data_IF_289175377858
#
_entry.id   IF_289175377858
#
_cell.length_a   1.000
_cell.length_b   1.000
_cell.length_c   1.000
_cell.angle_alpha   90.00
_cell.angle_beta   90.00
_cell.angle_gamma   90.00
#
_symmetry.space_group_name_H-M   'P 1'
#
loop_
_entity.id
_entity.type
_entity.pdbx_description
1 polymer ?
#
# COMPACT_ATOMS: atom_id res chain seq x y z
N UNK A 1 39.44 2.44 28.55
CA UNK A 1 37.99 3.31 28.19
C UNK A 1 38.38 4.90 27.52
N UNK A 2 38.57 4.69 26.67
CA UNK A 2 38.77 5.45 25.41
C UNK A 2 37.62 6.36 25.52
N UNK A 3 37.59 7.39 25.42
CA UNK A 3 35.90 8.41 25.67
C UNK A 3 36.35 8.58 23.96
N UNK A 4 35.77 8.27 23.46
CA UNK A 4 35.27 8.89 21.83
C UNK A 4 34.83 10.44 22.03
N UNK A 5 35.56 11.32 22.08
CA UNK A 5 35.39 12.89 22.33
C UNK A 5 35.25 13.26 21.09
N UNK A 6 33.74 13.31 20.49
CA UNK A 6 33.41 14.07 19.31
C UNK A 6 32.13 13.71 18.80
N UNK A 7 31.66 13.38 19.33
CA UNK A 7 29.83 12.94 18.91
C UNK A 7 29.32 13.66 19.46
N UNK A 8 28.93 15.13 18.32
CA UNK A 8 28.14 16.29 17.83
C UNK A 8 26.83 15.96 18.92
N UNK A 9 26.38 16.76 19.86
CA UNK A 9 24.76 16.57 20.32
C UNK A 9 23.84 17.35 19.53
N UNK A 10 22.69 16.52 19.39
CA UNK A 10 21.49 16.98 18.97
C UNK A 10 21.42 18.45 19.28
N UNK A 11 20.99 18.63 20.79
CA UNK A 11 20.92 19.87 21.37
C UNK A 11 21.99 20.10 22.47
N UNK A 12 22.47 21.04 21.89
CA UNK A 12 23.69 21.49 23.04
C UNK A 12 23.86 21.89 23.96
N UNK A 13 22.65 22.73 24.02
CA UNK A 13 22.08 23.58 25.50
C UNK A 13 21.62 22.48 26.47
N UNK A 14 21.45 21.10 25.84
CA UNK A 14 21.19 20.34 27.25
C UNK A 14 21.97 19.14 27.37
N UNK A 15 23.69 19.28 27.46
CA UNK A 15 24.37 18.74 27.23
C UNK A 15 24.44 17.53 28.23
N UNK A 16 23.35 17.12 29.48
CA UNK A 16 23.06 15.81 30.38
C UNK A 16 21.90 14.98 29.44
N UNK A 17 20.93 15.75 28.67
CA UNK A 17 19.82 15.05 28.26
C UNK A 17 19.49 14.37 27.01
N UNK A 18 20.54 15.72 25.68
CA UNK A 18 20.36 15.78 24.78
C UNK A 18 21.07 14.37 24.14
N UNK A 19 20.58 13.55 23.17
CA UNK A 19 21.11 12.47 22.08
C UNK A 19 22.24 13.14 21.40
N UNK A 20 22.83 11.77 20.97
CA UNK A 20 24.22 12.66 20.02
C UNK A 20 23.86 12.49 18.41
N UNK A 21 24.20 13.10 18.21
CA UNK A 21 23.86 13.04 16.04
C UNK A 21 24.15 11.82 15.57
N UNK A 22 23.37 11.70 14.81
CA UNK A 22 23.63 9.85 14.44
C UNK A 22 25.12 10.36 13.47
N UNK A 23 25.68 9.05 13.74
CA UNK A 23 27.20 9.21 12.58
C UNK A 23 26.79 9.43 11.26
N UNK A 24 28.16 9.56 10.23
CA UNK A 24 27.53 9.98 9.26
C UNK A 24 27.29 8.35 8.47
N UNK A 25 26.21 8.25 7.73
CA UNK A 25 26.26 6.60 7.65
C UNK A 25 27.24 6.60 6.42
N UNK A 26 27.87 4.80 6.52
CA UNK A 26 28.92 4.27 5.64
C UNK A 26 28.57 4.56 4.46
N UNK A 27 29.11 4.41 3.25
CA UNK A 27 28.97 4.53 1.68
C UNK A 27 27.15 3.15 1.73
N UNK A 28 27.05 2.12 2.07
CA UNK A 28 26.34 1.29 2.15
C UNK A 28 24.83 1.73 2.98
N UNK A 29 24.50 2.85 3.77
CA UNK A 29 23.84 3.23 4.24
C UNK A 29 23.08 4.33 2.87
N UNK A 30 24.27 4.97 2.66
CA UNK A 30 23.89 6.10 1.65
C UNK A 30 23.27 5.22 0.46
N UNK A 31 23.27 4.32 -0.22
CA UNK A 31 23.03 3.61 -1.08
C UNK A 31 21.36 3.24 -0.95
N UNK A 32 21.06 2.55 0.50
CA UNK A 32 19.86 2.42 0.45
C UNK A 32 18.78 3.53 0.91
N UNK A 33 19.61 4.76 1.18
CA UNK A 33 18.33 5.44 1.42
C UNK A 33 18.21 6.01 0.18
N UNK A 34 19.39 6.39 -0.77
CA UNK A 34 18.97 7.08 -2.15
C UNK A 34 17.97 6.18 -2.86
N UNK A 35 17.62 4.52 -2.58
CA UNK A 35 17.20 3.83 -3.34
C UNK A 35 16.14 3.87 -2.26
N UNK A 36 15.39 3.98 -1.15
CA UNK A 36 14.11 4.17 -0.38
C UNK A 36 13.69 5.77 -1.01
N UNK A 37 14.80 6.94 -1.09
CA UNK A 37 13.92 8.25 -1.55
C UNK A 37 13.32 7.90 -3.17
N UNK A 38 14.06 6.80 -3.76
CA UNK A 38 13.70 6.76 -5.49
C UNK A 38 12.12 5.92 -4.99
N UNK A 39 12.05 5.08 -4.24
CA UNK A 39 11.28 3.74 -4.08
C UNK A 39 9.71 4.64 -3.84
N UNK A 40 10.00 6.09 -2.75
CA UNK A 40 8.97 6.75 -2.30
C UNK A 40 8.69 7.91 -3.37
N UNK A 41 9.65 8.68 -4.43
CA UNK A 41 9.10 9.18 -5.26
C UNK A 41 8.55 8.55 -6.74
N UNK A 42 8.83 7.11 -6.53
CA UNK A 42 7.95 6.47 -7.79
C UNK A 42 6.45 5.99 -7.48
N UNK A 43 6.33 5.59 -6.05
CA UNK A 43 5.26 5.24 -4.90
C UNK A 43 4.02 6.42 -5.07
N UNK A 44 4.85 7.66 -4.43
CA UNK A 44 4.60 9.30 -4.36
C UNK A 44 3.45 9.52 -6.70
N UNK A 45 4.61 8.97 -7.41
CA UNK A 45 4.26 9.66 -8.70
C UNK A 45 3.14 8.59 -8.93
N UNK A 46 3.21 6.90 -8.99
CA UNK A 46 2.42 6.56 -9.85
C UNK A 46 0.94 6.59 -9.13
N UNK A 47 0.75 6.50 -7.69
CA UNK A 47 -0.18 6.67 -7.45
C UNK A 47 -0.80 8.10 -7.16
N UNK A 48 -0.50 8.97 -7.34
CA UNK A 48 -1.57 10.42 -7.77
C UNK A 48 -1.45 10.22 -9.21
N UNK A 49 -1.08 9.37 -9.80
CA UNK A 49 -1.73 9.55 -10.94
C UNK A 49 -3.20 8.73 -11.05
N UNK A 50 -2.80 7.14 -10.48
CA UNK A 50 -4.09 6.67 -10.03
C UNK A 50 -5.48 7.38 -9.64
N UNK A 51 -5.10 8.21 -8.73
CA UNK A 51 -6.34 9.27 -8.07
C UNK A 51 -6.57 10.46 -8.52
N UNK A 52 -5.70 10.65 -9.64
CA UNK A 52 -6.13 11.87 -10.78
C UNK A 52 -6.80 10.94 -11.78
N UNK A 53 -6.43 10.14 -12.11
CA UNK A 53 -7.29 9.27 -13.50
C UNK A 53 -8.80 8.32 -12.73
N UNK A 54 -9.17 8.26 -11.66
CA UNK A 54 -10.17 7.64 -10.92
C UNK A 54 -10.70 9.16 -10.53
N UNK A 55 -10.53 9.63 -9.96
CA UNK A 55 -11.00 11.39 -9.71
C UNK A 55 -11.82 12.10 -10.97
N UNK A 56 -11.03 11.94 -12.02
CA UNK A 56 -11.23 12.71 -12.83
C UNK A 56 -12.40 12.21 -14.09
N UNK A 57 -11.87 11.04 -14.37
CA UNK A 57 -13.31 10.19 -15.35
C UNK A 57 -14.31 8.99 -14.57
N UNK A 58 -15.51 9.82 -14.83
CA UNK A 58 -16.84 9.73 -14.08
C UNK A 58 -16.54 8.01 -14.57
N UNK A 59 -16.38 7.35 -15.93
CA UNK A 59 -16.29 6.27 -16.63
C UNK A 59 -15.54 5.15 -15.54
N UNK A 60 -14.54 5.56 -14.81
CA UNK A 60 -14.19 4.62 -13.71
C UNK A 60 -14.80 4.71 -12.47
N UNK A 61 -15.68 5.70 -12.36
CA UNK A 61 -16.17 4.79 -10.89
C UNK A 61 -16.93 4.16 -10.72
N UNK A 62 -16.27 3.12 -10.88
CA UNK A 62 -16.55 1.79 -10.42
C UNK A 62 -16.27 1.62 -9.04
N UNK A 63 -17.28 -0.12 -8.12
CA UNK A 63 -17.08 -0.06 -7.07
C UNK A 63 -15.73 -1.00 -6.63
N UNK A 64 -14.66 -1.44 -7.79
CA UNK A 64 -13.42 -1.88 -7.49
C UNK A 64 -12.73 -0.79 -7.85
N UNK A 65 -13.26 0.08 -8.22
CA UNK A 65 -12.14 1.20 -8.75
C UNK A 65 -11.93 2.00 -7.31
N UNK A 66 -13.29 2.11 -6.56
CA UNK A 66 -13.09 2.77 -4.97
C UNK A 66 -12.50 2.16 -4.14
N UNK A 67 -12.16 0.86 -4.29
CA UNK A 67 -10.81 0.14 -3.95
C UNK A 67 -10.01 0.40 -4.30
N UNK A 68 -9.53 0.63 -5.31
CA UNK A 68 -8.44 1.05 -6.12
C UNK A 68 -8.05 2.34 -5.69
N UNK A 69 -9.06 3.07 -5.38
CA UNK A 69 -8.68 4.43 -5.07
C UNK A 69 -8.37 4.53 -3.70
N UNK A 70 -9.10 3.72 -2.80
CA UNK A 70 -8.23 4.02 -1.60
C UNK A 70 -7.14 3.51 -0.89
N UNK A 71 -6.62 2.19 -1.81
CA UNK A 71 -5.18 1.89 -1.51
C UNK A 71 -4.22 2.75 -2.38
N UNK A 72 -4.35 3.47 -3.25
CA UNK A 72 -3.60 4.45 -4.17
C UNK A 72 -3.56 5.66 -2.83
N UNK A 73 -4.44 6.09 -2.31
CA UNK A 73 -4.50 7.05 -1.43
C UNK A 73 -3.33 6.72 -0.23
N UNK A 74 -3.58 5.17 0.16
CA UNK A 74 -2.87 4.71 1.63
C UNK A 74 -1.33 4.42 0.79
N UNK A 75 -1.29 4.34 0.05
CA UNK A 75 0.17 3.98 -0.63
C UNK A 75 0.71 5.75 -1.28
N UNK A 76 0.61 6.47 -1.41
CA UNK A 76 0.96 7.75 -1.65
C UNK A 76 1.19 8.65 0.23
N UNK A 77 0.16 8.31 0.68
CA UNK A 77 0.36 8.82 1.94
C UNK A 77 1.94 8.12 2.60
N UNK A 78 2.04 6.67 2.72
CA UNK A 78 3.23 5.84 3.01
C UNK A 78 4.60 6.74 2.04
N UNK A 79 4.24 6.89 0.85
CA UNK A 79 5.45 7.65 -0.07
C UNK A 79 5.60 8.80 0.30
N UNK A 80 4.59 9.53 0.62
CA UNK A 80 4.83 10.87 1.17
C UNK A 80 5.63 11.54 2.59
N UNK A 81 4.53 10.57 3.54
CA UNK A 81 4.64 10.61 5.04
C UNK A 81 5.86 9.53 5.92
N UNK A 82 5.34 8.25 5.53
CA UNK A 82 5.71 7.22 6.37
C UNK A 82 7.40 7.20 6.12
N UNK A 83 7.73 6.77 4.63
CA UNK A 83 9.17 6.16 4.07
C UNK A 83 9.74 7.61 4.61
N UNK A 84 9.53 8.90 4.14
CA UNK A 84 10.91 9.91 4.62
C UNK A 84 10.27 10.14 6.32
N UNK A 85 9.58 9.79 6.91
CA UNK A 85 9.92 10.48 8.31
C UNK A 85 10.44 9.02 9.19
N UNK A 86 10.49 8.31 8.54
CA UNK A 86 11.29 6.63 9.11
C UNK A 86 12.99 7.09 8.40
N UNK A 87 13.30 7.49 7.49
CA UNK A 87 14.50 8.08 7.18
C UNK A 87 14.78 9.21 8.26
N UNK A 88 13.98 10.29 8.48
CA UNK A 88 14.29 11.28 9.12
C UNK A 88 14.69 10.88 10.47
N UNK A 89 14.15 9.96 11.32
CA UNK A 89 14.09 9.46 12.55
C UNK A 89 15.51 8.90 12.55
N UNK A 90 15.89 8.30 11.59
CA UNK A 90 17.11 7.51 11.37
C UNK A 90 18.39 8.18 11.38
N UNK A 91 18.58 9.24 10.30
CA UNK A 91 19.35 10.22 9.86
C UNK A 91 19.59 11.40 10.45
N UNK A 92 19.02 11.93 11.44
CA UNK A 92 18.85 13.48 12.20
C UNK A 92 17.73 13.66 13.34
N UNK A 93 18.41 14.22 13.91
CA UNK A 93 18.00 14.74 15.46
C UNK A 93 16.20 15.09 14.97
N UNK A 94 15.52 14.54 16.31
CA UNK A 94 14.20 14.58 15.97
C UNK A 94 13.78 16.05 17.08
N UNK A 95 13.11 16.92 16.02
CA UNK A 95 13.08 18.33 16.62
C UNK A 95 12.01 18.92 16.68
N UNK A 96 11.15 18.37 16.15
CA UNK A 96 9.65 18.21 15.89
C UNK A 96 8.62 18.21 17.47
N UNK A 97 9.41 17.77 18.64
CA UNK A 97 9.11 17.24 20.23
C UNK A 97 7.50 16.10 19.44
N UNK A 98 8.02 15.73 21.16
CA UNK A 98 6.92 14.21 21.73
C UNK A 98 5.30 14.64 21.20
N UNK A 99 4.86 15.38 21.10
CA UNK A 99 3.41 15.33 20.35
C UNK A 99 3.36 14.86 19.09
N UNK A 100 4.53 15.59 18.39
CA UNK A 100 4.52 15.42 16.86
C UNK A 100 5.09 14.48 16.50
N UNK A 101 6.02 13.61 17.55
CA UNK A 101 6.37 11.91 17.17
C UNK A 101 5.28 11.03 17.57
N UNK A 102 3.89 11.43 18.72
CA UNK A 102 3.57 10.55 18.47
C UNK A 102 2.57 10.60 17.57
N UNK A 103 2.04 11.74 17.06
CA UNK A 103 1.16 11.83 16.02
C UNK A 103 1.98 11.17 14.30
N UNK A 104 3.30 11.64 14.46
CA UNK A 104 3.63 10.43 13.52
C UNK A 104 3.43 9.06 13.64
N UNK A 105 3.68 8.84 14.75
CA UNK A 105 3.98 6.91 14.83
C UNK A 105 2.22 6.80 14.79
N UNK A 106 1.86 7.27 15.09
CA UNK A 106 -0.01 7.24 14.78
C UNK A 106 -0.68 7.11 14.10
N UNK A 107 0.08 8.16 12.94
CA UNK A 107 -1.20 8.38 11.57
C UNK A 107 -0.02 6.84 10.96
N UNK A 108 1.63 6.94 10.86
CA UNK A 108 1.73 6.02 10.04
C UNK A 108 1.08 4.39 10.47
N UNK A 109 0.96 3.77 12.16
CA UNK A 109 0.21 2.89 11.93
C UNK A 109 -0.77 2.59 11.24
N UNK A 110 -1.83 4.05 11.12
CA UNK A 110 -3.44 3.90 10.30
C UNK A 110 -2.69 3.60 9.01
N UNK A 111 -2.37 4.51 8.37
CA UNK A 111 -1.68 4.69 7.04
C UNK A 111 -1.40 2.55 6.50
N UNK A 112 -0.49 2.21 7.31
CA UNK A 112 0.04 0.87 7.01
C UNK A 112 -1.07 0.18 7.37
N UNK A 113 -1.48 -0.14 8.18
CA UNK A 113 -3.19 -0.83 8.82
C UNK A 113 -3.82 -1.07 8.05
N UNK A 114 -4.50 0.23 6.94
CA UNK A 114 -5.30 0.62 6.52
C UNK A 114 -4.97 0.43 4.54
N UNK A 115 -3.68 0.24 4.05
CA UNK A 115 -3.07 -0.18 3.03
C UNK A 115 -3.06 -1.96 3.11
N UNK A 116 -2.79 -2.64 3.64
CA UNK A 116 -3.39 -3.91 3.75
C UNK A 116 -4.21 -4.62 3.95
N UNK A 117 -5.30 -3.40 4.85
CA UNK A 117 -7.07 -3.69 5.21
C UNK A 117 -7.40 -3.72 3.37
N UNK A 118 -7.29 -2.70 2.42
CA UNK A 118 -7.46 -2.09 0.84
C UNK A 118 -6.99 -3.88 0.25
N UNK A 119 -5.56 -4.42 0.48
CA UNK A 119 -5.36 -5.45 -0.30
C UNK A 119 -6.23 -6.97 -0.07
N UNK A 120 -6.93 -6.53 1.43
CA UNK A 120 -7.65 -7.57 1.65
C UNK A 120 -9.09 -7.14 0.69
N UNK A 121 -9.46 -6.31 0.89
CA UNK A 121 -10.82 -6.13 0.13
C UNK A 121 -10.81 -6.34 -1.21
N UNK A 122 -9.55 -5.49 -1.75
CA UNK A 122 -9.38 -5.78 -3.32
C UNK A 122 -9.59 -7.49 -3.59
N UNK A 123 -9.16 -8.46 -2.88
CA UNK A 123 -9.08 -9.90 -2.86
C UNK A 123 -10.27 -10.55 -2.78
N UNK A 124 -10.93 -10.56 -2.14
CA UNK A 124 -12.61 -10.80 -1.48
C UNK A 124 -13.19 -10.12 -3.17
N UNK A 125 -12.77 -8.94 -3.60
CA UNK A 125 -13.62 -8.34 -4.34
C UNK A 125 -13.37 -9.67 -6.09
N UNK A 126 -11.79 -9.46 -6.36
CA UNK A 126 -11.87 -10.90 -7.11
C UNK A 126 -12.08 -12.07 -6.95
N UNK A 127 -11.89 -12.37 -5.81
CA UNK A 127 -12.78 -13.42 -5.69
C UNK A 127 -14.19 -14.04 -5.95
N UNK A 128 -14.70 -12.78 -5.51
CA UNK A 128 -16.47 -12.90 -6.03
C UNK A 128 -16.51 -12.68 -7.29
N UNK A 129 -15.98 -11.82 -8.07
CA UNK A 129 -15.86 -11.39 -9.19
C UNK A 129 -15.57 -12.45 -10.53
N UNK A 130 -14.57 -14.17 -9.49
CA UNK A 130 -14.16 -15.32 -10.53
C UNK A 130 -14.70 -15.88 -10.08
N UNK A 131 -15.50 -16.56 -9.05
CA UNK A 131 -15.76 -17.66 -8.11
C UNK A 131 -17.11 -17.59 -8.37
N UNK A 132 -17.87 -16.32 -8.17
CA UNK A 132 -19.61 -16.08 -8.15
C UNK A 132 -20.03 -14.93 -9.41
N UNK A 133 -19.83 -15.17 -10.86
CA UNK A 133 -19.77 -13.58 -11.62
C UNK A 133 -21.23 -13.49 -11.58
N UNK A 134 -22.25 -14.63 -11.36
CA UNK A 134 -23.65 -13.89 -11.70
C UNK A 134 -24.17 -13.61 -10.40
N UNK A 135 -23.71 -13.25 -8.97
CA UNK A 135 -23.97 -12.98 -8.01
C UNK A 135 -23.34 -11.42 -7.75
N UNK A 136 -21.79 -11.05 -8.81
CA UNK A 136 -21.24 -10.27 -8.28
C UNK A 136 -21.68 -8.57 -8.32
N UNK A 137 -22.64 -8.47 -9.19
CA UNK A 137 -23.20 -7.04 -9.30
C UNK A 137 -24.01 -6.79 -7.84
N UNK A 138 -24.88 -7.96 -8.22
CA UNK A 138 -26.03 -7.63 -6.48
C UNK A 138 -25.32 -7.95 -5.07
N UNK A 139 -23.84 -8.56 -5.11
CA UNK A 139 -23.02 -8.07 -4.18
C UNK A 139 -21.88 -6.87 -4.01
N UNK A 140 -21.42 -6.92 -4.57
CA UNK A 140 -20.24 -5.89 -5.03
C UNK A 140 -21.05 -4.20 -5.49
N UNK A 141 -21.86 -3.88 -5.04
CA UNK A 141 -22.35 -2.32 -4.99
C UNK A 141 -21.82 -1.31 -4.45
N UNK A 142 -21.62 -0.11 -5.12
CA UNK A 142 -21.02 1.38 -4.72
C UNK A 142 -21.15 1.27 -3.35
N UNK A 143 -22.31 1.42 -2.87
CA UNK A 143 -22.80 1.66 -1.28
C UNK A 143 -21.83 0.92 -0.02
N UNK A 144 -21.90 -0.39 -0.79
CA UNK A 144 -21.11 -1.83 -0.31
C UNK A 144 -19.90 -1.49 0.07
N UNK A 145 -19.10 -1.19 -0.58
CA UNK A 145 -17.65 -0.88 -0.85
C UNK A 145 -17.48 0.53 -0.65
N UNK A 146 -17.89 1.33 -0.47
CA UNK A 146 -17.34 2.81 0.14
C UNK A 146 -18.20 2.46 1.61
N UNK A 147 -19.01 1.85 1.88
CA UNK A 147 -19.03 1.27 3.38
C UNK A 147 -17.65 0.47 3.94
N UNK A 148 -17.61 -0.52 3.37
CA UNK A 148 -15.90 -1.42 3.58
C UNK A 148 -14.98 -0.42 3.82
N UNK A 149 -14.84 0.26 3.16
CA UNK A 149 -13.44 1.67 2.81
C UNK A 149 -13.28 2.31 4.15
N UNK A 150 -14.81 2.51 4.44
CA UNK A 150 -14.57 3.89 5.37
C UNK A 150 -14.57 2.57 6.42
N UNK A 151 -15.22 1.60 6.99
CA UNK A 151 -15.05 0.34 7.78
C UNK A 151 -13.59 0.03 8.34
N UNK A 152 -12.86 -0.04 7.12
CA UNK A 152 -11.81 -0.48 7.22
C UNK A 152 -10.49 0.88 7.54
N UNK A 153 -10.72 2.04 7.22
CA UNK A 153 -10.38 2.70 7.93
C UNK A 153 -10.65 3.68 9.32
N UNK A 154 -11.96 3.32 9.36
CA UNK A 154 -12.25 3.28 10.98
C UNK A 154 -11.74 2.15 12.09
N UNK A 155 -11.84 1.15 11.65
CA UNK A 155 -10.38 -0.32 12.14
C UNK A 155 -9.25 0.45 12.40
N UNK A 156 -8.66 1.01 11.47
CA UNK A 156 -7.52 1.21 11.56
C UNK A 156 -6.76 2.19 12.37
N UNK A 157 -7.82 3.36 12.11
CA UNK A 157 -7.68 4.33 13.34
C UNK A 157 -8.01 3.48 15.23
N UNK A 158 -8.47 2.92 15.11
CA UNK A 158 -8.70 2.58 16.34
C UNK A 158 -7.93 1.35 16.95
N UNK A 159 -7.70 0.55 15.96
CA UNK A 159 -6.85 -0.23 16.31
C UNK A 159 -5.43 0.18 16.42
N UNK A 160 -5.13 1.52 15.91
CA UNK A 160 -3.72 2.12 16.02
C UNK A 160 -3.44 3.09 17.63
N UNK A 161 -4.69 3.10 17.67
CA UNK A 161 -4.55 4.00 19.50
C UNK A 161 -4.14 2.63 20.25
N UNK A 162 -4.51 1.28 20.17
CA UNK A 162 -4.31 0.29 20.93
C UNK A 162 -2.33 0.57 21.41
N UNK A 163 -1.90 0.42 19.94
CA UNK A 163 -0.52 0.67 19.75
C UNK A 163 0.15 1.97 20.48
N UNK A 164 -0.40 3.14 20.17
CA UNK A 164 -0.02 4.62 20.79
C UNK A 164 -0.87 4.82 22.00
N UNK A 165 -1.20 3.91 22.69
CA UNK A 165 -2.11 4.78 23.81
C UNK A 165 -1.75 5.37 25.08
N UNK A 166 -0.07 4.68 25.31
CA UNK A 166 0.77 5.12 26.18
C UNK A 166 1.35 6.44 26.49
N UNK A 167 1.91 6.60 24.58
CA UNK A 167 2.51 7.56 24.31
C UNK A 167 1.45 8.55 24.31
N UNK A 168 -0.10 8.54 24.07
CA UNK A 168 -1.13 9.37 24.47
C UNK A 168 -1.33 9.91 26.04
N UNK A 169 -0.74 9.21 26.44
CA UNK A 169 -0.61 9.52 28.20
C UNK A 169 0.12 10.39 28.62
N UNK A 170 1.02 10.31 28.31
CA UNK A 170 2.48 10.32 28.63
C UNK A 170 3.57 10.47 26.95
N UNK A 171 3.48 11.74 26.24
CA UNK A 171 4.29 12.01 25.08
C UNK A 171 5.68 11.82 25.38
N UNK A 172 6.63 10.74 24.21
CA UNK A 172 8.05 10.88 25.20
C UNK A 172 8.43 10.06 26.10
N UNK A 173 7.56 9.21 26.94
CA UNK A 173 7.88 8.39 27.80
C UNK A 173 9.36 7.93 27.96
N UNK A 174 9.16 6.97 26.44
CA UNK A 174 9.98 5.92 26.23
C UNK A 174 11.42 6.72 25.44
N UNK A 175 11.84 7.98 25.58
CA UNK A 175 12.52 8.55 24.75
C UNK A 175 13.76 8.47 25.62
N UNK A 176 15.02 7.66 25.29
CA UNK A 176 15.91 7.94 25.87
C UNK A 176 16.76 8.66 26.60
N UNK A 177 16.91 10.37 25.69
CA UNK A 177 17.57 11.26 25.37
C UNK A 177 16.26 12.36 24.64
N UNK A 178 16.28 13.52 24.70
CA UNK A 178 16.00 14.84 23.94
C UNK A 178 16.65 15.11 22.53
N UNK A 179 15.37 14.65 21.66
CA UNK A 179 15.91 14.61 19.89
C UNK A 179 15.41 13.59 19.72
N UNK A 180 15.26 12.51 19.68
CA UNK A 180 14.61 10.73 19.56
C UNK A 180 13.52 11.18 19.79
N UNK A 181 13.21 10.19 18.44
CA UNK A 181 11.16 9.64 18.73
C UNK A 181 11.00 8.31 18.51
N UNK A 182 11.13 7.32 19.45
CA UNK A 182 10.98 5.95 19.50
C UNK A 182 9.57 5.40 19.90
N UNK A 183 8.97 4.46 18.88
CA UNK A 183 7.37 3.82 19.42
C UNK A 183 8.12 2.57 20.20
N UNK A 184 7.99 2.00 21.54
CA UNK A 184 7.98 1.48 22.32
C UNK A 184 6.67 0.71 22.29
N UNK A 185 6.71 -0.20 21.68
CA UNK A 185 5.95 -1.64 21.71
C UNK A 185 6.08 -2.66 22.82
N UNK A 186 5.19 -2.95 23.79
CA UNK A 186 5.49 -4.24 24.42
C UNK A 186 5.27 -5.23 24.12
N UNK A 187 6.25 -6.44 24.57
CA UNK A 187 6.16 -7.93 23.62
C UNK A 187 4.71 -8.65 23.75
N UNK A 188 3.59 -8.41 24.21
CA UNK A 188 2.71 -9.11 23.93
C UNK A 188 1.85 -7.96 22.89
N UNK A 189 1.97 -6.93 22.60
CA UNK A 189 1.09 -6.37 21.81
C UNK A 189 1.99 -6.45 20.28
N UNK A 190 3.64 -6.97 20.49
CA UNK A 190 3.87 -7.17 19.01
C UNK A 190 3.89 -8.33 18.74
N UNK A 191 3.68 -8.96 19.67
CA UNK A 191 3.20 -10.47 19.46
C UNK A 191 1.29 -10.81 18.21
N UNK A 192 0.81 -9.99 19.39
CA UNK A 192 -0.49 -9.70 18.48
C UNK A 192 -0.44 -9.37 17.02
N UNK A 193 0.21 -7.63 16.61
CA UNK A 193 0.21 -7.41 15.65
C UNK A 193 1.30 -8.41 14.83
N UNK A 194 2.30 -9.31 15.20
CA UNK A 194 2.83 -10.13 14.00
C UNK A 194 1.48 -10.91 13.74
N UNK A 195 0.58 -11.26 14.42
CA UNK A 195 -0.02 -12.84 13.92
C UNK A 195 -1.50 -11.83 13.32
N UNK A 196 -1.74 -10.98 13.40
CA UNK A 196 -3.10 -10.44 13.33
C UNK A 196 -2.74 -9.76 11.89
N UNK A 197 -1.60 -8.30 11.90
CA UNK A 197 -1.26 -7.99 10.84
C UNK A 197 -0.72 -8.63 9.91
N UNK A 198 0.57 -9.43 9.99
CA UNK A 198 1.08 -10.01 8.88
C UNK A 198 0.57 -11.52 8.79
N UNK A 199 0.55 -12.25 9.78
CA UNK A 199 0.21 -14.09 9.23
C UNK A 199 -1.20 -14.24 9.10
N UNK A 200 -2.21 -13.10 9.52
CA UNK A 200 -3.42 -14.20 9.23
C UNK A 200 -4.00 -13.24 8.20
N UNK A 201 -3.33 -11.81 7.73
CA UNK A 201 -3.60 -11.00 6.50
C UNK A 201 -3.17 -11.87 5.25
N UNK A 202 -1.78 -12.04 5.51
CA UNK A 202 -1.38 -12.71 4.17
C UNK A 202 -1.67 -14.64 4.28
N UNK A 203 -1.95 -14.66 5.03
CA UNK A 203 -2.98 -16.33 4.77
C UNK A 203 -4.27 -16.07 3.90
N UNK A 204 -5.13 -15.38 4.41
CA UNK A 204 -6.46 -14.43 4.04
C UNK A 204 -6.05 -14.72 2.49
N UNK A 205 -5.59 -13.32 1.96
CA UNK A 205 -4.85 -13.26 0.95
C UNK A 205 -4.11 -14.29 -0.28
N UNK A 206 -3.08 -15.28 0.43
CA UNK A 206 -2.94 -16.09 -0.22
C UNK A 206 -4.26 -17.67 -0.42
N UNK A 207 -4.82 -17.63 0.70
CA UNK A 207 -5.80 -18.67 0.55
C UNK A 207 -7.17 -18.00 -0.69
N UNK A 208 -7.24 -16.63 -0.80
CA UNK A 208 -8.20 -16.12 -1.73
C UNK A 208 -7.34 -16.25 -2.95
N UNK A 209 -6.59 -16.07 -3.69
CA UNK A 209 -5.42 -16.04 -4.59
C UNK A 209 -5.62 -17.52 -4.60
N UNK A 210 -5.16 -18.81 -4.55
CA UNK A 210 -5.17 -19.84 -4.84
C UNK A 210 -6.39 -20.66 -5.04
N UNK A 211 -7.16 -19.88 -4.22
CA UNK A 211 -8.74 -20.38 -5.00
C UNK A 211 -9.07 -19.67 -6.30
N UNK A 212 -9.36 -18.38 -6.50
CA UNK A 212 -9.00 -17.46 -7.49
C UNK A 212 -8.31 -18.61 -8.75
N UNK A 213 -7.01 -18.90 -8.54
CA UNK A 213 -6.57 -19.75 -9.31
C UNK A 213 -7.01 -20.75 -10.17
N UNK A 214 -7.06 -21.29 -9.23
CA UNK A 214 -8.05 -23.05 -9.37
C UNK A 214 -9.39 -23.06 -10.00
N UNK A 215 -10.07 -21.86 -9.59
CA UNK A 215 -11.23 -21.66 -10.28
C UNK A 215 -11.03 -21.55 -11.76
N UNK A 216 -10.24 -19.99 -11.82
CA UNK A 216 -9.47 -19.95 -13.12
C UNK A 216 -9.29 -20.94 -14.03
N UNK A 217 -8.62 -21.69 -13.42
CA UNK A 217 -7.88 -22.51 -14.39
C UNK A 217 -9.13 -23.79 -14.82
N UNK A 218 -10.14 -24.24 -13.73
CA UNK A 218 -10.69 -24.97 -13.98
C UNK A 218 -11.80 -24.91 -15.00
N UNK A 219 -12.18 -23.37 -15.13
CA UNK A 219 -12.99 -22.49 -16.42
C UNK A 219 -12.14 -22.59 -17.38
N UNK A 220 -10.96 -22.15 -17.60
CA UNK A 220 -9.90 -22.17 -18.76
C UNK A 220 -10.17 -23.80 -19.14
N UNK A 221 -9.63 -24.66 -18.47
CA UNK A 221 -9.89 -26.20 -19.39
C UNK A 221 -11.28 -26.65 -19.80
N UNK A 222 -12.29 -25.97 -18.71
CA UNK A 222 -14.02 -26.42 -19.25
C UNK A 222 -13.99 -25.61 -20.45
N UNK A 223 -13.95 -24.36 -20.72
CA UNK A 223 -14.14 -23.72 -21.81
C UNK A 223 -12.77 -24.52 -23.04
N UNK A 224 -11.71 -24.57 -22.93
CA UNK A 224 -10.88 -25.71 -24.07
C UNK A 224 -11.87 -27.33 -24.32
N UNK A 225 -12.39 -28.14 -23.30
CA UNK A 225 -13.06 -29.14 -23.70
C UNK A 225 -14.11 -28.60 -24.88
N UNK A 226 -15.22 -28.07 -24.16
CA UNK A 226 -16.06 -27.18 -25.19
C UNK A 226 -15.50 -26.86 -26.70
N UNK A 227 -14.41 -25.90 -26.34
CA UNK A 227 -14.20 -25.71 -27.85
C UNK A 227 -13.15 -26.86 -28.60
N UNK A 228 -13.22 -27.74 -28.13
CA UNK A 228 -12.41 -29.16 -28.83
C UNK A 228 -13.53 -29.85 -29.28
N UNK A 229 -14.67 -30.19 -28.57
CA UNK A 229 -15.97 -30.80 -29.07
C UNK A 229 -16.72 -29.87 -29.91
N UNK A 230 -16.40 -28.43 -30.06
CA UNK A 230 -17.26 -27.78 -31.22
C UNK A 230 -16.16 -27.77 -32.31
N UNK A 231 -15.09 -27.47 -32.25
CA UNK A 231 -13.73 -27.43 -33.14
C UNK A 231 -13.73 -29.32 -33.91
N UNK A 232 -14.21 -30.30 -33.55
CA UNK A 232 -14.56 -31.29 -33.93
C UNK A 232 -15.51 -31.48 -34.84
N UNK A 233 -16.82 -30.67 -34.75
CA UNK A 233 -17.94 -30.40 -35.54
C UNK A 233 -17.82 -29.21 -36.37
N UNK A 234 -17.18 -28.26 -36.09
CA UNK A 234 -16.76 -27.34 -37.39
C UNK A 234 -14.85 -26.54 -37.51
N UNK A 235 -14.73 -26.91 -38.44
CA UNK A 235 -13.43 -26.42 -38.78
C UNK A 235 -13.58 -25.04 -39.10
N UNK A 236 -12.97 -24.49 -37.74
CA UNK A 236 -12.63 -22.77 -37.14
C UNK A 236 -11.45 -22.95 -36.35
N UNK A 237 -10.72 -22.22 -36.42
CA UNK A 237 -9.25 -21.31 -36.06
C UNK A 237 -9.54 -21.30 -34.82
N UNK A 238 -8.44 -21.39 -33.74
CA UNK A 238 -8.38 -21.35 -32.58
C UNK A 238 -7.77 -19.92 -32.17
N UNK A 239 -8.77 -19.13 -31.00
CA UNK A 239 -8.62 -17.96 -30.79
C UNK A 239 -8.28 -17.67 -28.99
N UNK A 240 -7.95 -19.25 -28.58
CA UNK A 240 -7.88 -19.55 -26.78
C UNK A 240 -6.99 -18.86 -26.12
N UNK A 241 -5.44 -18.63 -27.07
CA UNK A 241 -4.55 -17.99 -26.40
C UNK A 241 -4.47 -16.93 -25.64
N UNK A 242 -5.58 -15.98 -25.76
CA UNK A 242 -5.13 -14.45 -25.12
C UNK A 242 -6.18 -14.45 -23.95
N UNK A 243 -6.81 -15.57 -23.55
CA UNK A 243 -7.45 -15.78 -22.04
C UNK A 243 -6.82 -16.31 -20.85
N UNK A 244 -5.70 -17.18 -20.87
CA UNK A 244 -5.14 -17.70 -20.29
C UNK A 244 -3.74 -16.65 -19.69
N UNK A 245 -3.59 -15.56 -20.61
CA UNK A 245 -2.62 -14.37 -19.92
C UNK A 245 -3.51 -13.30 -19.11
N UNK A 246 -4.80 -13.19 -19.76
CA UNK A 246 -5.50 -12.46 -18.83
C UNK A 246 -5.99 -12.78 -17.10
N UNK A 247 -6.34 -14.50 -16.60
CA UNK A 247 -6.17 -14.89 -15.72
C UNK A 247 -4.86 -14.74 -15.14
N UNK A 248 -3.14 -15.28 -16.05
CA UNK A 248 -2.05 -14.53 -15.12
C UNK A 248 -1.87 -13.35 -14.87
N UNK A 249 -2.61 -12.16 -15.19
CA UNK A 249 -2.20 -10.76 -15.05
C UNK A 249 -2.99 -10.44 -14.10
N UNK A 250 -3.80 -11.36 -13.88
CA UNK A 250 -5.07 -10.60 -12.49
C UNK A 250 -4.51 -11.25 -11.01
N UNK A 251 -3.40 -12.08 -11.13
CA UNK A 251 -2.37 -12.45 -10.50
C UNK A 251 -1.43 -11.62 -10.24
N UNK A 252 -1.00 -10.88 -10.94
CA UNK A 252 -0.26 -10.26 -11.03
C UNK A 252 -0.43 -8.77 -10.23
N UNK A 253 -1.62 -8.78 -9.69
CA UNK A 253 -1.90 -7.29 -8.76
C UNK A 253 -1.81 -7.09 -7.49
N UNK A 254 -0.95 -8.06 -7.35
CA UNK A 254 -0.23 -7.81 -5.43
C UNK A 254 1.02 -7.24 -5.42
N UNK A 255 1.60 -7.02 -6.44
CA UNK A 255 2.69 -6.11 -6.64
C UNK A 255 2.76 -4.75 -7.33
N UNK A 256 2.21 -3.98 -6.91
CA UNK A 256 2.45 -2.30 -6.83
C UNK A 256 1.60 -1.45 -8.30
N UNK A 257 1.45 -0.40 -7.95
CA UNK A 257 0.98 0.31 -8.99
C UNK A 257 1.82 0.16 -10.43
N UNK A 258 3.25 0.19 -10.34
CA UNK A 258 3.66 -0.27 -11.31
C UNK A 258 3.20 -1.45 -12.40
N UNK A 259 2.38 -2.19 -11.92
CA UNK A 259 1.60 -3.09 -12.39
C UNK A 259 0.33 -2.76 -13.04
N UNK A 260 -0.31 -1.73 -12.37
CA UNK A 260 -1.37 -1.26 -13.18
C UNK A 260 -1.14 -0.35 -14.36
N UNK A 261 -0.02 0.53 -13.95
CA UNK A 261 0.28 1.16 -14.96
C UNK A 261 0.71 0.39 -16.60
N UNK A 262 1.29 -0.50 -16.07
CA UNK A 262 2.15 -1.80 -17.50
C UNK A 262 0.71 -2.41 -18.09
N UNK A 263 -0.32 -2.87 -16.89
CA UNK A 263 -1.40 -4.10 -17.85
C UNK A 263 -2.98 -3.67 -17.69
N UNK A 264 -3.00 -2.28 -17.05
CA UNK A 264 -4.58 -1.71 -17.10
C UNK A 264 -4.66 -1.12 -18.68
N UNK A 265 -5.30 -1.07 -19.95
CA UNK A 265 -5.42 -0.28 -21.03
C UNK A 265 -6.01 1.11 -21.02
N UNK A 266 -6.81 0.95 -19.68
CA UNK A 266 -7.46 1.98 -19.66
C UNK A 266 -6.70 3.83 -18.74
N UNK A 267 -5.76 2.75 -17.70
CA UNK A 267 -4.77 3.76 -17.31
C UNK A 267 -3.69 4.54 -18.62
N UNK A 268 -3.23 3.28 -19.06
CA UNK A 268 -2.65 3.65 -20.46
C UNK A 268 -3.45 5.01 -21.02
N UNK A 269 -4.73 4.85 -21.37
CA UNK A 269 -5.04 5.82 -22.03
C UNK A 269 -5.73 7.18 -21.29
N UNK A 270 -5.80 6.97 -20.10
CA UNK A 270 -5.66 8.36 -19.07
C UNK A 270 -4.64 9.46 -19.60
N UNK A 271 -3.17 8.15 -18.99
CA UNK A 271 -1.92 8.80 -18.93
C UNK A 271 -1.90 9.32 -20.38
N UNK A 272 -2.17 9.10 -21.40
CA UNK A 272 -1.89 9.74 -22.89
C UNK A 272 -2.76 10.80 -22.98
N UNK A 273 -3.99 10.50 -22.37
CA UNK A 273 -4.96 12.13 -22.51
C UNK A 273 -5.05 13.10 -21.60
N UNK A 274 -3.82 12.81 -20.53
CA UNK A 274 -2.76 14.19 -19.65
C UNK A 274 -2.03 14.38 -20.65
N UNK A 275 -1.35 13.70 -20.87
CA UNK A 275 -0.03 13.82 -21.77
C UNK A 275 -1.00 15.27 -23.33
N UNK A 276 -1.78 14.83 -23.96
CA UNK A 276 -1.60 15.65 -24.98
C UNK A 276 -2.99 17.23 -24.50
N UNK A 277 -3.65 16.91 -23.12
CA UNK A 277 -4.22 17.92 -22.62
C UNK A 277 -3.01 19.03 -22.41
N UNK A 278 -2.00 18.91 -21.69
CA UNK A 278 -0.76 19.41 -21.25
C UNK A 278 0.11 20.17 -23.00
N UNK A 279 0.00 18.95 -23.60
CA UNK A 279 0.59 19.51 -24.73
C UNK A 279 -0.14 20.87 -25.69
N UNK A 280 -1.91 20.61 -25.78
CA UNK A 280 -2.36 21.41 -26.14
C UNK A 280 -2.30 22.90 -25.18
N UNK A 281 -2.53 22.62 -24.00
CA UNK A 281 -2.11 23.96 -22.68
C UNK A 281 -1.28 24.93 -23.10
N UNK A 282 0.41 24.16 -23.96
CA UNK A 282 1.62 24.87 -24.05
C UNK A 282 1.13 25.46 -25.39
N UNK A 283 0.21 25.24 -26.23
CA UNK A 283 0.10 25.54 -27.32
C UNK A 283 -0.85 26.83 -27.61
N UNK A 284 -1.57 27.29 -26.44
CA UNK A 284 -2.37 28.44 -26.72
C UNK A 284 -1.76 29.64 -25.39
#
# INVERSE_FOLDING_TARGET
MEVEDGAELCFPQFPNTSCRKPSSPWPQTLVLYNVCYSISLTTVTLNLLIIISISHFRQLHTPTNILLLSLAVSDLLVGLVVMPGEIFKKTSCWFLGDFVCFLYNYLSIIISVSSLGDIVLISVDRYVAICDPLHYNTRITMNRVKLSVFLCWLYSASYSLFFVKDDLTQPGRYNSCYGECVLVIDYFTAVIDLVLSLIVTVTVIVALYLRVFAVAVSQARAMRAHITVVTLQLSVTPKAKKSELKAARTLGVLLNPVIYALFYPWFRKAVKLIDSSDTAARLL
#
